data_IF_491046680071
#
_entry.id   IF_491046680071
#
_cell.length_a   1.000
_cell.length_b   1.000
_cell.length_c   1.000
_cell.angle_alpha   90.00
_cell.angle_beta   90.00
_cell.angle_gamma   90.00
#
_symmetry.space_group_name_H-M   'P 1'
#
loop_
_entity.id
_entity.type
_entity.pdbx_description
1 polymer ?
#
# COMPACT_ATOMS: atom_id res chain seq x y z
N UNK A 1 15.35 8.15 12.36
CA UNK A 1 14.19 7.32 13.40
C UNK A 1 13.04 7.94 13.19
N UNK A 2 11.77 8.12 12.92
CA UNK A 2 10.51 8.61 12.75
C UNK A 2 10.20 8.83 14.13
N UNK A 3 9.95 10.41 14.11
CA UNK A 3 8.67 10.76 15.55
C UNK A 3 7.02 9.91 15.97
N UNK A 4 6.74 9.66 16.58
CA UNK A 4 5.83 8.68 16.87
C UNK A 4 4.83 9.51 17.90
N UNK A 5 3.78 9.97 17.10
CA UNK A 5 2.84 11.30 17.70
C UNK A 5 1.55 10.15 18.21
N UNK A 6 0.88 10.39 19.45
CA UNK A 6 -0.44 10.04 19.92
C UNK A 6 -1.22 11.20 20.65
N UNK A 7 -2.01 11.78 19.83
CA UNK A 7 -2.82 12.74 20.25
C UNK A 7 -2.15 14.04 20.53
N UNK A 8 -1.04 13.95 20.00
CA UNK A 8 0.37 15.18 19.59
C UNK A 8 0.97 15.13 20.80
N UNK A 9 1.32 13.94 21.51
CA UNK A 9 2.32 13.99 22.20
C UNK A 9 3.17 12.79 21.70
N UNK A 10 4.44 12.87 21.83
CA UNK A 10 5.53 11.95 21.54
C UNK A 10 5.38 10.81 22.73
N UNK A 11 5.90 9.73 21.68
CA UNK A 11 5.72 8.45 22.37
C UNK A 11 7.00 7.44 21.96
N UNK A 12 7.11 6.53 23.10
CA UNK A 12 8.36 5.49 22.76
C UNK A 12 8.00 4.80 21.43
N UNK A 13 8.79 4.45 20.38
CA UNK A 13 8.25 3.32 19.20
C UNK A 13 7.29 2.21 19.96
N UNK A 14 8.28 1.16 20.37
CA UNK A 14 7.76 0.24 21.37
C UNK A 14 6.18 0.44 21.94
N UNK A 15 6.03 1.62 22.07
CA UNK A 15 4.24 2.08 22.89
C UNK A 15 3.72 2.15 21.49
N UNK A 16 4.05 2.88 20.73
CA UNK A 16 3.25 3.12 19.03
C UNK A 16 3.12 1.98 18.29
N UNK A 17 3.73 0.46 18.70
CA UNK A 17 3.40 -0.75 18.31
C UNK A 17 2.79 -1.32 19.17
N UNK A 18 1.69 -0.84 19.75
CA UNK A 18 -0.07 -1.47 20.47
C UNK A 18 -0.93 -0.88 19.97
N UNK A 19 -0.79 0.29 19.32
CA UNK A 19 -2.19 1.04 18.42
C UNK A 19 -2.85 0.06 17.28
N UNK A 20 -3.75 0.42 17.36
CA UNK A 20 -4.69 -0.50 15.89
C UNK A 20 -4.26 0.04 14.60
N UNK A 21 -4.17 1.25 14.89
CA UNK A 21 -3.82 2.32 13.17
C UNK A 21 -2.99 3.06 13.78
N UNK A 22 -1.66 3.16 12.49
CA UNK A 22 -0.89 3.87 12.58
C UNK A 22 -0.66 4.67 11.00
N UNK A 23 -0.02 5.66 10.89
CA UNK A 23 -0.58 6.66 9.68
C UNK A 23 0.84 7.35 9.71
N UNK A 24 1.59 7.59 8.18
CA UNK A 24 2.45 7.57 8.27
C UNK A 24 2.43 8.75 6.59
N UNK A 25 3.46 9.40 6.36
CA UNK A 25 3.37 10.36 5.06
C UNK A 25 2.83 11.74 5.15
N UNK A 26 3.72 12.70 4.78
CA UNK A 26 3.69 14.19 4.93
C UNK A 26 2.50 14.88 4.22
N UNK A 27 1.77 14.02 3.21
CA UNK A 27 0.59 14.50 2.93
C UNK A 27 -0.53 15.01 4.20
N UNK A 28 -0.48 13.80 4.99
CA UNK A 28 -1.28 13.95 6.39
C UNK A 28 -1.11 14.19 7.62
N UNK A 29 0.25 14.42 7.57
CA UNK A 29 0.37 14.20 8.96
C UNK A 29 1.61 15.97 8.96
N UNK A 30 1.47 16.36 7.74
CA UNK A 30 2.69 17.83 7.59
C UNK A 30 4.39 17.40 7.46
N UNK A 31 4.95 16.26 7.90
CA UNK A 31 6.04 16.53 8.07
C UNK A 31 6.57 14.73 7.79
N UNK A 32 7.25 14.87 7.20
CA UNK A 32 7.86 13.73 6.44
C UNK A 32 8.20 12.34 7.63
N UNK A 33 8.83 12.81 8.74
CA UNK A 33 9.21 12.30 9.77
C UNK A 33 8.58 11.93 10.63
N UNK A 34 7.13 12.19 10.77
CA UNK A 34 6.48 12.27 11.37
C UNK A 34 5.08 10.84 11.39
N UNK A 35 5.38 10.21 12.15
CA UNK A 35 4.15 8.88 12.42
C UNK A 35 3.24 8.93 13.34
N UNK A 36 1.79 9.27 12.93
CA UNK A 36 0.17 9.20 13.75
C UNK A 36 -0.03 7.88 14.40
N UNK A 37 -0.70 7.66 15.44
CA UNK A 37 -0.90 6.51 15.82
C UNK A 37 -2.58 6.75 16.98
N UNK A 38 -3.28 5.89 16.39
CA UNK A 38 -4.44 5.55 16.86
C UNK A 38 -5.26 4.39 17.36
N UNK A 39 -5.87 4.45 18.79
CA UNK A 39 -6.04 2.99 18.64
C UNK A 39 -7.18 2.39 17.84
N UNK A 40 -8.01 3.11 17.41
CA UNK A 40 -9.39 2.69 16.39
C UNK A 40 -9.19 3.39 15.24
N UNK A 41 -9.71 2.70 13.77
CA UNK A 41 -10.02 3.44 12.87
C UNK A 41 -11.04 4.89 13.03
N UNK A 42 -11.84 4.71 14.20
CA UNK A 42 -12.95 5.57 14.28
C UNK A 42 -12.49 6.97 15.25
N UNK A 43 -11.33 6.79 15.64
CA UNK A 43 -10.32 8.01 16.51
C UNK A 43 -9.15 8.35 15.33
N UNK A 44 -9.14 7.85 14.17
CA UNK A 44 -8.03 8.17 13.12
C UNK A 44 -9.35 9.37 12.08
N UNK A 45 -10.66 8.43 11.76
CA UNK A 45 -11.09 9.23 10.77
C UNK A 45 -12.05 10.92 11.48
N UNK A 46 -11.67 10.95 12.78
CA UNK A 46 -12.23 11.99 13.25
C UNK A 46 -10.94 12.95 12.80
N UNK A 47 -9.85 12.57 13.02
CA UNK A 47 -8.64 13.40 12.89
C UNK A 47 -8.75 13.62 11.27
N UNK A 48 -8.42 12.54 10.43
CA UNK A 48 -8.59 12.71 9.01
C UNK A 48 -9.64 13.72 8.71
N UNK A 49 -10.91 13.62 8.91
CA UNK A 49 -11.98 14.35 8.58
C UNK A 49 -11.71 16.08 8.57
N UNK A 50 -10.86 16.76 9.44
CA UNK A 50 -10.17 18.07 8.99
C UNK A 50 -9.02 18.19 8.46
N UNK A 51 -8.35 17.15 7.39
CA UNK A 51 -7.36 16.90 6.36
C UNK A 51 -8.40 16.83 4.68
N UNK A 52 -7.68 17.58 3.79
CA UNK A 52 -8.45 17.00 2.90
C UNK A 52 -8.33 15.61 2.04
N UNK A 53 -8.36 14.61 2.89
CA UNK A 53 -8.63 13.11 2.72
C UNK A 53 -9.99 12.72 3.61
N UNK A 54 -10.35 13.31 4.58
CA UNK A 54 -11.57 13.10 5.14
C UNK A 54 -12.41 12.31 4.43
N UNK A 55 -12.94 12.66 3.47
CA UNK A 55 -14.23 12.46 2.62
C UNK A 55 -13.47 10.69 2.34
N UNK A 56 -12.25 10.46 1.88
CA UNK A 56 -11.89 9.57 1.02
C UNK A 56 -11.81 8.23 2.72
N UNK A 57 -11.14 8.51 3.19
CA UNK A 57 -10.97 7.86 4.65
C UNK A 57 -12.45 7.18 4.89
N UNK A 58 -13.41 8.04 5.41
CA UNK A 58 -14.72 8.04 5.92
C UNK A 58 -15.33 7.11 4.56
N UNK A 59 -15.37 7.29 3.89
CA UNK A 59 -15.89 6.60 1.94
C UNK A 59 -14.92 5.26 2.26
N UNK A 60 -14.07 5.00 2.19
CA UNK A 60 -12.89 3.76 2.96
C UNK A 60 -13.39 2.88 3.72
N UNK A 61 -13.53 3.28 4.94
CA UNK A 61 -13.93 2.80 6.36
C UNK A 61 -15.35 2.22 6.18
N UNK A 62 -16.61 3.01 5.51
CA UNK A 62 -17.37 2.72 5.41
C UNK A 62 -18.28 1.91 4.18
N UNK A 63 -17.14 1.59 2.83
CA UNK A 63 -17.21 0.47 1.69
C UNK A 63 -17.06 -0.88 2.52
N UNK A 64 -15.68 -0.98 3.43
CA UNK A 64 -15.03 -2.05 3.65
C UNK A 64 -16.12 -2.69 5.38
N UNK A 65 -17.07 -1.76 5.39
CA UNK A 65 -17.92 -2.29 6.90
C UNK A 65 -18.95 -2.85 5.82
N UNK A 66 -19.16 -1.84 4.63
CA UNK A 66 -21.21 -2.05 4.31
C UNK A 66 -20.93 -3.18 3.39
N UNK A 67 -19.50 -3.22 2.26
CA UNK A 67 -19.98 -3.62 1.32
C UNK A 67 -19.20 -5.55 1.30
N UNK A 68 -18.06 -4.50 1.86
CA UNK A 68 -16.64 -5.99 1.31
C UNK A 68 -16.52 -6.87 2.39
N UNK A 69 -16.53 -6.56 4.01
CA UNK A 69 -16.74 -7.65 5.18
C UNK A 69 -17.90 -8.36 5.58
N UNK A 70 -19.24 -8.03 5.02
CA UNK A 70 -20.25 -8.91 4.78
C UNK A 70 -20.40 -9.83 3.87
N UNK A 71 -19.17 -9.35 2.60
CA UNK A 71 -19.57 -10.66 1.58
C UNK A 71 -18.49 -11.45 1.72
N UNK A 72 -17.27 -11.42 2.88
CA UNK A 72 -16.31 -12.09 2.88
C UNK A 72 -16.40 -13.54 2.79
N UNK A 73 -17.32 -14.41 3.27
CA UNK A 73 -17.56 -15.42 2.99
C UNK A 73 -18.43 -16.06 1.60
N UNK A 74 -18.32 -15.14 0.95
CA UNK A 74 -19.12 -15.45 -0.59
C UNK A 74 -18.24 -15.60 -1.86
N UNK A 75 -18.11 -16.68 -2.00
CA UNK A 75 -17.50 -17.35 -3.17
C UNK A 75 -17.36 -16.61 -4.19
N UNK A 76 -18.58 -16.17 -4.93
CA UNK A 76 -18.48 -15.30 -6.36
C UNK A 76 -17.84 -14.60 -5.66
N UNK A 77 -18.08 -13.49 -4.87
CA UNK A 77 -16.71 -12.45 -4.33
C UNK A 77 -15.39 -12.28 -4.47
N UNK A 78 -15.41 -13.76 -3.73
CA UNK A 78 -13.84 -13.95 -3.50
C UNK A 78 -13.29 -14.27 -5.03
N UNK A 79 -13.96 -15.10 -5.80
CA UNK A 79 -13.49 -15.36 -7.40
C UNK A 79 -13.42 -14.33 -7.81
N UNK A 80 -14.63 -12.93 -8.02
CA UNK A 80 -13.99 -12.13 -8.80
C UNK A 80 -13.10 -11.55 -8.25
N UNK A 81 -12.72 -11.23 -6.90
CA UNK A 81 -11.92 -10.16 -6.46
C UNK A 81 -10.61 -10.72 -6.66
N UNK A 82 -10.26 -11.91 -6.70
CA UNK A 82 -9.33 -13.18 -7.51
C UNK A 82 -8.83 -12.30 -8.93
N UNK A 83 -9.90 -12.99 -9.36
CA UNK A 83 -9.56 -12.78 -11.54
C UNK A 83 -9.85 -11.30 -11.34
N UNK A 84 -10.24 -10.18 -10.98
CA UNK A 84 -10.32 -8.60 -11.13
C UNK A 84 -8.70 -9.05 -10.29
N UNK A 85 -8.18 -9.09 -9.18
CA UNK A 85 -6.47 -8.54 -9.41
C UNK A 85 -6.10 -9.04 -10.14
N UNK A 86 -6.36 -10.43 -10.82
CA UNK A 86 -4.88 -10.75 -11.78
C UNK A 86 -5.10 -10.13 -13.12
N UNK A 87 -6.73 -9.80 -13.62
CA UNK A 87 -6.61 -8.95 -14.75
C UNK A 87 -6.56 -8.03 -15.26
N UNK A 88 -6.61 -7.04 -14.15
CA UNK A 88 -6.41 -5.75 -13.94
C UNK A 88 -4.29 -5.20 -14.18
N UNK A 89 -4.01 -6.36 -13.53
CA UNK A 89 -2.25 -6.32 -13.56
C UNK A 89 -2.17 -7.08 -14.60
N UNK A 90 -2.72 -7.77 -15.79
CA UNK A 90 -2.33 -8.06 -17.03
C UNK A 90 -2.89 -7.19 -18.18
N UNK A 91 -3.65 -6.74 -17.80
CA UNK A 91 -4.32 -5.46 -18.70
C UNK A 91 -3.89 -4.39 -18.91
N UNK A 92 -3.27 -3.64 -17.49
CA UNK A 92 -2.44 -2.67 -17.39
C UNK A 92 -0.63 -3.06 -18.09
N UNK A 93 -0.22 -3.85 -17.78
CA UNK A 93 0.99 -4.44 -18.41
C UNK A 93 0.82 -4.49 -19.89
N UNK A 94 -0.23 -5.06 -20.33
CA UNK A 94 0.06 -5.22 -21.80
C UNK A 94 -0.33 -4.00 -22.35
N UNK A 95 -1.29 -3.00 -22.25
CA UNK A 95 -1.58 -1.55 -22.51
C UNK A 95 -0.22 -0.90 -22.49
N UNK A 96 0.68 -1.18 -21.66
CA UNK A 96 1.86 -0.34 -21.69
C UNK A 96 2.79 -1.24 -22.70
N UNK A 97 2.86 -2.44 -22.61
CA UNK A 97 3.54 -2.71 -23.60
C UNK A 97 3.56 -2.52 -24.89
N UNK A 98 2.03 -2.51 -25.30
CA UNK A 98 1.76 -1.97 -26.51
C UNK A 98 2.53 0.02 -26.62
N UNK A 99 2.30 0.47 -25.49
CA UNK A 99 2.69 1.87 -25.76
C UNK A 99 4.44 1.82 -26.00
N UNK A 100 4.91 0.87 -25.59
CA UNK A 100 6.30 0.53 -25.76
C UNK A 100 7.06 -0.08 -26.83
N UNK A 101 6.26 -0.42 -27.60
CA UNK A 101 6.42 -1.51 -28.91
C UNK A 101 7.14 -2.80 -28.15
N UNK A 102 6.93 -3.43 -27.19
CA UNK A 102 7.92 -4.52 -26.52
C UNK A 102 6.49 -5.38 -25.90
N UNK A 103 7.19 -6.35 -25.65
CA UNK A 103 6.56 -7.84 -24.91
C UNK A 103 6.45 -7.32 -23.55
N UNK A 104 4.86 -7.43 -23.15
CA UNK A 104 4.44 -7.66 -22.03
C UNK A 104 5.45 -7.91 -20.75
N UNK A 105 6.03 -9.38 -21.20
CA UNK A 105 6.78 -10.15 -20.46
C UNK A 105 8.56 -9.25 -20.39
N UNK A 106 8.68 -7.83 -21.35
CA UNK A 106 10.18 -7.76 -21.42
C UNK A 106 10.33 -7.00 -19.73
N UNK A 107 11.32 -6.97 -19.49
CA UNK A 107 12.37 -6.58 -18.15
C UNK A 107 12.00 -5.13 -18.41
N UNK A 108 12.04 -4.44 -19.35
CA UNK A 108 12.42 -3.21 -19.42
C UNK A 108 10.84 -2.43 -19.49
N UNK A 109 9.87 -2.89 -19.92
CA UNK A 109 8.48 -3.04 -20.01
C UNK A 109 8.03 -2.67 -18.29
N UNK A 110 8.46 -3.78 -17.20
CA UNK A 110 8.07 -3.74 -16.28
C UNK A 110 9.10 -2.76 -15.82
N UNK A 111 10.42 -2.36 -15.63
CA UNK A 111 10.91 -1.69 -15.28
C UNK A 111 10.33 0.01 -15.89
N UNK A 112 9.77 0.21 -16.62
CA UNK A 112 9.51 1.63 -17.03
C UNK A 112 8.39 1.55 -16.44
N UNK A 113 7.55 0.75 -16.31
CA UNK A 113 6.15 0.79 -15.82
C UNK A 113 6.17 1.36 -14.07
N UNK A 114 7.60 1.12 -13.56
CA UNK A 114 7.72 0.92 -12.36
C UNK A 114 8.41 2.30 -11.94
N UNK A 115 9.26 2.66 -12.91
CA UNK A 115 10.31 3.83 -11.93
C UNK A 115 10.08 5.03 -13.14
N UNK A 116 10.06 4.96 -14.39
CA UNK A 116 9.58 6.71 -15.38
C UNK A 116 8.45 7.20 -15.21
N UNK A 117 8.31 8.51 -14.67
CA UNK A 117 7.27 9.22 -14.58
C UNK A 117 7.42 10.20 -16.05
N UNK A 118 7.44 9.44 -17.09
CA UNK A 118 7.67 10.73 -18.37
C UNK A 118 5.97 10.97 -18.50
N UNK A 119 5.77 12.39 -18.82
CA UNK A 119 4.27 13.11 -19.44
C UNK A 119 3.76 12.10 -20.21
N UNK A 120 4.30 10.86 -20.93
CA UNK A 120 3.73 10.58 -21.94
C UNK A 120 3.34 8.84 -21.82
N UNK A 121 3.64 8.89 -20.18
CA UNK A 121 3.35 7.48 -19.84
C UNK A 121 1.70 7.91 -18.82
N UNK A 122 1.26 7.21 -19.54
CA UNK A 122 -0.29 7.71 -18.74
C UNK A 122 -0.21 6.67 -17.21
N UNK A 123 -1.85 7.16 -16.27
CA UNK A 123 -2.04 6.88 -15.59
C UNK A 123 -2.29 5.51 -15.54
N UNK A 124 -0.91 4.35 -15.58
CA UNK A 124 -0.60 3.05 -15.76
C UNK A 124 -0.30 2.21 -13.95
N UNK A 125 -0.44 3.41 -12.95
CA UNK A 125 1.03 3.37 -12.56
C UNK A 125 -0.04 2.55 -10.86
N UNK A 126 0.47 1.09 -10.40
CA UNK A 126 0.54 0.73 -9.87
C UNK A 126 0.59 2.12 -8.21
N UNK A 127 -0.33 2.13 -7.61
CA UNK A 127 -0.43 2.99 -6.39
C UNK A 127 0.66 2.58 -5.75
N UNK A 128 1.29 1.29 -5.45
CA UNK A 128 1.86 0.53 -4.98
C UNK A 128 2.59 -0.08 -4.80
N UNK A 129 4.27 -0.62 -4.25
CA UNK A 129 5.04 -1.57 -4.73
C UNK A 129 5.54 -2.04 -2.92
N UNK A 130 5.32 -3.27 -3.28
CA UNK A 130 5.95 -3.93 -1.96
C UNK A 130 7.36 -4.49 -2.52
N UNK A 131 7.97 -4.63 -1.41
CA UNK A 131 9.37 -5.29 -1.46
C UNK A 131 10.10 -5.98 -0.77
N UNK A 132 10.52 -7.51 -0.87
CA UNK A 132 10.77 -8.13 0.09
C UNK A 132 12.20 -7.85 1.30
N UNK A 133 12.33 -6.62 1.02
CA UNK A 133 13.50 -6.00 2.24
C UNK A 133 13.26 -4.95 2.20
N UNK A 134 14.12 -4.38 3.07
CA UNK A 134 14.04 -2.87 3.60
C UNK A 134 14.81 -2.15 2.99
N UNK A 135 14.49 -0.74 2.27
CA UNK A 135 15.00 -0.10 1.37
C UNK A 135 14.82 1.56 2.11
N UNK A 136 15.91 1.84 2.63
CA UNK A 136 16.50 3.32 3.29
C UNK A 136 16.67 4.31 2.19
N UNK A 137 16.68 4.57 1.54
CA UNK A 137 16.72 5.70 0.37
C UNK A 137 16.54 5.89 -1.00
N UNK A 138 16.74 5.08 -1.82
CA UNK A 138 16.35 5.21 -3.17
C UNK A 138 16.04 3.59 -3.15
N UNK A 139 15.00 2.71 -3.86
CA UNK A 139 14.85 1.32 -4.68
C UNK A 139 15.83 1.22 -5.40
N UNK A 140 16.62 0.11 -5.63
CA UNK A 140 18.03 0.16 -6.46
C UNK A 140 17.61 0.14 -7.88
N UNK A 141 18.21 1.23 -8.52
CA UNK A 141 18.23 1.68 -10.04
C UNK A 141 18.30 1.08 -10.92
N UNK A 142 18.78 -0.12 -11.21
CA UNK A 142 19.07 -1.08 -12.03
C UNK A 142 18.00 -2.20 -12.07
N UNK A 143 16.87 -1.92 -12.18
CA UNK A 143 15.89 -3.36 -12.98
C UNK A 143 15.68 -4.25 -11.80
N UNK A 144 14.74 -5.04 -11.84
CA UNK A 144 14.45 -6.72 -10.82
C UNK A 144 15.73 -7.60 -11.08
N UNK A 145 17.17 -6.74 -10.96
CA UNK A 145 18.19 -7.89 -11.13
C UNK A 145 19.38 -7.64 -9.86
N UNK A 146 18.71 -6.87 -8.45
CA UNK A 146 19.50 -7.69 -7.73
C UNK A 146 18.42 -9.28 -7.21
N UNK A 147 18.89 -10.05 -7.99
CA UNK A 147 17.94 -11.28 -8.23
C UNK A 147 17.54 -12.01 -6.52
N UNK A 148 17.77 -11.05 -5.56
CA UNK A 148 17.27 -11.52 -4.22
C UNK A 148 16.67 -10.75 -3.43
N UNK A 149 15.69 -9.61 -4.29
CA UNK A 149 14.78 -8.82 -3.68
C UNK A 149 13.74 -9.24 -4.48
N UNK A 150 12.71 -9.70 -3.96
CA UNK A 150 11.32 -10.12 -4.76
C UNK A 150 10.65 -8.49 -4.53
N UNK A 151 9.83 -8.05 -5.39
CA UNK A 151 8.92 -7.33 -5.31
C UNK A 151 7.05 -7.79 -6.11
N UNK A 152 6.69 -6.99 -5.46
CA UNK A 152 5.26 -7.29 -5.69
C UNK A 152 4.51 -5.59 -6.13
N UNK A 153 4.06 -5.18 -7.43
CA UNK A 153 3.31 -4.44 -7.84
C UNK A 153 2.02 -4.83 -7.20
N UNK A 154 0.81 -3.69 -6.54
CA UNK A 154 -0.48 -3.38 -6.37
C UNK A 154 -0.72 -2.34 -6.96
N UNK A 155 -1.98 -3.04 -7.85
CA UNK A 155 -2.91 -1.94 -8.43
C UNK A 155 -3.77 -1.48 -7.98
N UNK A 156 -4.37 -0.57 -8.33
CA UNK A 156 -5.56 0.07 -7.57
C UNK A 156 -6.38 -0.84 -7.42
N UNK A 157 -7.35 -0.98 -6.44
CA UNK A 157 -8.34 -1.88 -5.64
C UNK A 157 -8.03 -1.73 -4.33
N UNK A 158 -8.91 -3.04 -3.93
CA UNK A 158 -8.97 -4.05 -2.69
C UNK A 158 -8.04 -5.38 -3.01
N UNK A 159 -6.94 -5.30 -2.29
CA UNK A 159 -6.50 -7.02 -2.43
C UNK A 159 -6.64 -7.66 -0.68
N UNK A 160 -7.98 -8.43 -0.43
CA UNK A 160 -8.30 -9.29 0.89
C UNK A 160 -6.95 -9.98 0.97
N UNK A 161 -6.36 -10.47 -0.04
CA UNK A 161 -5.45 -11.37 0.87
C UNK A 161 -4.23 -11.61 -0.60
N UNK A 162 -3.09 -11.31 -0.23
CA UNK A 162 -1.94 -11.25 -1.04
C UNK A 162 -1.02 -13.02 -1.16
N UNK A 163 -1.77 -14.05 -0.19
CA UNK A 163 -1.64 -15.33 -0.21
C UNK A 163 -2.06 -15.87 -1.82
N UNK A 164 -2.77 -14.78 -2.16
CA UNK A 164 -3.33 -15.30 -3.91
C UNK A 164 -2.71 -15.17 -4.65
N UNK A 165 -1.26 -14.46 -4.55
CA UNK A 165 -0.24 -14.12 -5.33
C UNK A 165 1.36 -14.26 -4.47
N UNK A 166 1.31 -15.88 -3.55
CA UNK A 166 2.17 -15.56 -2.60
C UNK A 166 3.07 -14.80 -2.05
N UNK A 167 2.69 -13.76 -1.68
CA UNK A 167 2.95 -12.71 -1.01
C UNK A 167 2.58 -12.56 0.37
N UNK A 168 1.94 -12.99 1.45
CA UNK A 168 1.39 -13.04 2.33
C UNK A 168 2.91 -12.65 3.43
N UNK A 169 2.85 -11.93 4.59
CA UNK A 169 3.70 -11.21 5.29
C UNK A 169 5.51 -11.60 4.88
N UNK A 170 5.77 -11.36 3.38
CA UNK A 170 6.75 -10.76 2.72
C UNK A 170 7.24 -9.44 3.07
N UNK A 171 6.56 -8.03 2.58
CA UNK A 171 6.71 -7.09 2.31
C UNK A 171 7.73 -6.35 3.53
N UNK A 172 8.53 -6.13 3.41
CA UNK A 172 9.69 -4.76 4.57
C UNK A 172 10.34 -3.36 4.16
N UNK A 173 9.34 -3.53 2.84
CA UNK A 173 9.30 -1.83 2.22
C UNK A 173 8.06 -1.81 1.58
N UNK A 174 7.62 -0.49 1.19
CA UNK A 174 6.68 -0.05 0.81
C UNK A 174 7.19 1.08 -0.25
N UNK A 175 6.49 1.39 -1.69
CA UNK A 175 6.95 2.49 -2.20
C UNK A 175 4.98 2.84 -2.55
N UNK A 176 4.71 4.28 -2.27
CA UNK A 176 3.48 4.26 -2.47
C UNK A 176 3.01 5.61 -2.95
N UNK A 177 1.82 5.59 -3.23
CA UNK A 177 1.56 7.52 -4.65
C UNK A 177 0.18 7.38 -4.12
N UNK A 178 -0.55 8.20 -3.44
CA UNK A 178 -1.66 8.83 -2.73
C UNK A 178 -2.26 8.31 -1.82
N UNK A 179 -3.22 7.46 -1.40
CA UNK A 179 -3.22 6.81 -0.03
C UNK A 179 -3.63 5.29 -0.45
N UNK A 180 -2.95 4.67 0.71
CA UNK A 180 -2.82 3.36 1.17
C UNK A 180 -3.08 2.89 1.94
N UNK A 181 -3.11 1.47 2.26
CA UNK A 181 -3.59 0.85 3.26
C UNK A 181 -2.93 -0.64 3.32
N UNK A 182 -2.15 -0.72 4.47
CA UNK A 182 -1.84 -2.32 4.11
C UNK A 182 -2.04 -2.54 6.04
N UNK A 183 -2.94 -3.93 5.77
CA UNK A 183 -3.54 -4.65 6.84
C UNK A 183 -2.58 -5.78 7.21
N UNK A 184 -2.79 -5.88 8.69
CA UNK A 184 -2.03 -7.16 9.05
C UNK A 184 -2.66 -8.91 8.86
N UNK A 185 -3.81 -8.87 8.97
CA UNK A 185 -4.97 -9.82 8.63
C UNK A 185 -4.99 -9.74 7.08
N UNK A 186 -5.47 -10.92 6.38
CA UNK A 186 -6.81 -11.60 5.52
C UNK A 186 -7.76 -10.65 5.38
N UNK A 187 -8.46 -10.08 4.75
CA UNK A 187 -9.64 -9.24 4.52
C UNK A 187 -9.96 -8.28 5.67
N UNK A 188 -8.55 -7.44 5.12
CA UNK A 188 -8.59 -6.04 6.25
C UNK A 188 -8.60 -6.05 7.45
N UNK A 189 -8.24 -6.91 8.02
CA UNK A 189 -8.20 -6.99 9.37
C UNK A 189 -6.96 -7.00 9.89
N UNK A 190 -7.36 -6.97 11.55
CA UNK A 190 -6.01 -6.53 12.23
C UNK A 190 -6.04 -5.35 12.51
N UNK A 191 -4.44 -4.44 12.76
CA UNK A 191 -3.76 -3.37 12.66
C UNK A 191 -3.94 -2.97 11.12
N UNK A 192 -4.17 -1.29 10.96
CA UNK A 192 -3.88 -1.29 9.98
C UNK A 192 -2.58 0.20 9.84
N UNK A 193 -1.82 0.20 8.74
CA UNK A 193 -0.95 1.32 8.36
C UNK A 193 -1.57 2.09 7.18
N UNK A 194 -2.00 3.00 7.35
CA UNK A 194 -2.57 4.32 6.63
C UNK A 194 -1.21 5.35 5.92
N UNK A 195 -0.96 4.75 4.41
CA UNK A 195 -0.02 5.62 4.21
C UNK A 195 -0.68 6.93 2.83
N UNK A 196 -0.02 8.13 3.07
CA UNK A 196 -0.51 9.49 2.58
C UNK A 196 0.97 9.72 1.81
N UNK A 197 1.22 9.95 -0.12
CA UNK A 197 1.98 10.64 -0.39
C UNK A 197 2.16 10.35 -1.49
N UNK A 198 3.19 11.10 -2.53
CA UNK A 198 3.38 11.45 -3.39
C UNK A 198 4.76 10.63 -3.73
N UNK A 199 5.07 9.21 -4.46
CA UNK A 199 6.76 8.48 -4.49
C UNK A 199 6.65 8.57 -3.02
N UNK A 200 6.13 8.28 -2.04
CA UNK A 200 6.76 8.14 -0.33
C UNK A 200 7.15 6.61 -0.42
N UNK A 201 8.67 6.37 0.30
CA UNK A 201 9.35 4.99 0.33
C UNK A 201 9.50 5.11 2.33
N UNK A 202 9.46 3.95 2.18
CA UNK A 202 9.21 3.47 3.13
C UNK A 202 9.37 2.29 4.00
N UNK A 203 10.22 2.01 4.84
CA UNK A 203 10.50 0.69 5.72
C UNK A 203 9.48 0.00 6.92
N UNK A 204 8.50 -0.77 6.41
CA UNK A 204 7.79 -0.94 6.88
C UNK A 204 7.66 -1.69 8.90
N UNK A 205 8.70 -2.02 9.39
CA UNK A 205 9.74 -1.93 10.54
C UNK A 205 9.37 -0.59 11.17
N UNK A 206 9.65 0.34 10.23
CA UNK A 206 9.23 1.56 11.16
C UNK A 206 7.83 2.00 11.23
N UNK A 207 7.07 1.19 10.78
CA UNK A 207 5.26 1.30 11.18
C UNK A 207 4.94 -0.31 12.51
N UNK A 208 5.85 -0.84 12.85
CA UNK A 208 5.91 -2.68 12.84
C UNK A 208 5.16 -3.21 12.20
N UNK A 209 5.16 -2.84 10.63
CA UNK A 209 4.43 -4.05 9.64
C UNK A 209 5.72 -5.01 9.19
N UNK A 210 6.88 -5.07 9.21
CA UNK A 210 7.60 -5.58 8.37
C UNK A 210 7.40 -7.13 8.94
N UNK A 211 6.83 -7.80 7.53
CA UNK A 211 6.24 -9.07 7.09
C UNK A 211 5.36 -9.44 8.45
N UNK A 212 4.32 -8.86 8.19
CA UNK A 212 2.78 -8.54 8.71
C UNK A 212 1.69 -8.53 7.87
N UNK A 213 2.10 -7.99 6.87
CA UNK A 213 1.27 -7.69 5.73
C UNK A 213 0.55 -8.59 4.94
N UNK A 214 -0.69 -8.66 5.26
CA UNK A 214 -1.81 -9.60 4.47
C UNK A 214 -2.79 -8.92 3.57
N UNK A 215 -2.98 -8.01 3.70
CA UNK A 215 -3.99 -7.47 2.88
C UNK A 215 -3.60 -6.17 2.59
N UNK A 216 -4.31 -5.57 1.81
CA UNK A 216 -3.70 -4.37 1.05
C UNK A 216 -5.25 -3.27 0.55
N UNK A 217 -5.61 -1.80 0.58
CA UNK A 217 -6.28 -1.20 -0.30
C UNK A 217 -5.33 0.10 -1.06
N UNK A 218 -5.36 -0.45 -2.16
CA UNK A 218 -4.59 1.20 -2.81
C UNK A 218 -5.22 1.81 -3.77
N UNK A 219 -5.12 2.99 -3.81
CA UNK A 219 -5.69 4.07 -4.23
C UNK A 219 -4.43 4.77 -5.26
#
# INVERSE_FOLDING_TARGET
MPTYLHQGTEIEPTEAMKFQVIVAGSEITGKEDVILVFHTNEEFSKMAAQTRYGDQVQGTLQLIREKVLPERKRAALIQRMHRLALQHKEASFREFAELLDKDPKDEEVIRMAMLDRTPLTPNLFDPMLLYDRAIEREPPTTSPQDPRTAWLPIPSGFWPDLGWVGWNDRAQSVRFFGMNILCQHKWFGGRWAWLFGFNGLLNLSHLGFARITSSVISY
#
